data_IF_697193420278
#
_entry.id   IF_697193420278
#
_cell.length_a   1.000
_cell.length_b   1.000
_cell.length_c   1.000
_cell.angle_alpha   90.00
_cell.angle_beta   90.00
_cell.angle_gamma   90.00
#
_symmetry.space_group_name_H-M   'P 1'
#
loop_
_entity.id
_entity.type
_entity.pdbx_description
1 polymer ?
#
# COMPACT_ATOMS: atom_id res chain seq x y z
N UNK A 1 5.27 -36.91 16.76
CA UNK A 1 4.17 -36.42 15.98
C UNK A 1 3.15 -35.79 17.60
N UNK A 2 3.80 -34.52 17.95
CA UNK A 2 2.99 -33.55 18.51
C UNK A 2 1.74 -32.21 17.95
N UNK A 3 1.34 -32.66 17.38
CA UNK A 3 -0.06 -31.46 16.96
C UNK A 3 0.02 -30.49 18.00
N UNK A 4 0.68 -29.43 17.61
CA UNK A 4 0.48 -28.04 18.20
C UNK A 4 -0.39 -27.43 18.04
N UNK A 5 -2.05 -27.25 18.41
CA UNK A 5 -3.16 -26.81 18.52
C UNK A 5 -2.67 -25.27 18.96
N UNK A 6 -2.31 -24.13 17.52
CA UNK A 6 -2.81 -23.21 17.95
C UNK A 6 -4.17 -22.64 18.17
N UNK A 7 -4.52 -22.25 19.15
CA UNK A 7 -5.48 -21.61 19.95
C UNK A 7 -5.45 -20.56 19.13
N UNK A 8 -5.96 -19.95 18.14
CA UNK A 8 -6.77 -19.09 17.45
C UNK A 8 -8.11 -18.97 17.54
N UNK A 9 -8.15 -17.84 19.31
CA UNK A 9 -9.64 -17.64 19.14
C UNK A 9 -10.08 -17.07 17.58
N UNK A 10 -10.69 -17.79 16.93
CA UNK A 10 -11.96 -17.66 15.86
C UNK A 10 -13.00 -17.04 16.43
N UNK A 11 -12.94 -15.50 16.10
CA UNK A 11 -14.00 -14.38 16.70
C UNK A 11 -14.78 -14.30 15.40
N UNK A 12 -15.85 -15.28 15.04
CA UNK A 12 -16.55 -15.12 13.36
C UNK A 12 -17.59 -14.29 13.68
N UNK A 13 -17.29 -12.74 13.44
CA UNK A 13 -18.24 -12.02 13.27
C UNK A 13 -19.25 -12.18 11.70
N UNK A 14 -20.00 -12.40 11.81
CA UNK A 14 -21.35 -12.34 10.84
C UNK A 14 -22.11 -11.43 10.13
N UNK A 15 -21.34 -10.30 9.37
CA UNK A 15 -22.07 -9.11 8.80
C UNK A 15 -22.36 -9.14 7.91
N UNK A 16 -23.63 -8.41 7.84
CA UNK A 16 -24.62 -8.51 6.57
C UNK A 16 -24.31 -8.08 4.87
N UNK A 17 -23.19 -8.16 5.05
CA UNK A 17 -22.95 -7.83 3.39
C UNK A 17 -21.82 -9.02 3.42
N UNK A 18 -21.79 -9.84 2.23
CA UNK A 18 -20.87 -11.21 1.59
C UNK A 18 -19.71 -11.39 1.98
N UNK A 19 -18.72 -10.50 2.62
CA UNK A 19 -17.32 -10.64 3.20
C UNK A 19 -17.53 -11.91 4.28
N UNK A 20 -16.94 -13.16 3.85
CA UNK A 20 -16.45 -13.82 5.79
C UNK A 20 -15.02 -13.34 5.92
N UNK A 21 -15.02 -12.71 7.08
CA UNK A 21 -13.80 -11.98 7.66
C UNK A 21 -13.38 -13.25 8.83
N UNK A 22 -12.08 -13.58 8.96
CA UNK A 22 -11.43 -14.24 9.93
C UNK A 22 -10.15 -13.67 10.27
N UNK A 23 -9.99 -12.62 11.62
CA UNK A 23 -9.18 -12.23 12.23
C UNK A 23 -8.91 -13.45 12.92
N UNK A 24 -7.28 -12.78 12.63
CA UNK A 24 -5.53 -14.08 13.87
C UNK A 24 -5.03 -12.84 14.13
N UNK A 25 -4.96 -12.61 15.41
CA UNK A 25 -4.41 -11.41 15.72
C UNK A 25 -2.72 -12.27 16.08
N UNK A 26 -1.84 -11.70 15.73
CA UNK A 26 -0.43 -12.30 15.80
C UNK A 26 0.40 -11.99 16.85
N UNK A 27 0.34 -12.43 18.12
CA UNK A 27 0.71 -11.91 19.59
C UNK A 27 2.27 -12.13 19.10
N UNK A 28 3.28 -10.83 19.53
CA UNK A 28 4.15 -10.92 19.82
C UNK A 28 5.11 -11.79 20.20
N UNK A 29 5.03 -12.85 19.46
CA UNK A 29 6.07 -13.82 20.32
C UNK A 29 6.57 -14.85 18.60
N UNK A 30 7.63 -14.41 17.81
CA UNK A 30 8.45 -14.97 16.92
C UNK A 30 7.89 -15.65 16.31
N UNK A 31 6.94 -14.55 15.07
CA UNK A 31 7.14 -15.31 13.23
C UNK A 31 8.02 -16.19 13.20
N UNK A 32 8.63 -17.10 13.71
CA UNK A 32 9.11 -18.33 12.97
C UNK A 32 8.34 -19.01 11.87
N UNK A 33 7.62 -18.52 11.10
CA UNK A 33 7.11 -18.54 10.09
C UNK A 33 7.70 -18.01 8.69
N UNK A 34 8.39 -18.75 8.34
CA UNK A 34 9.47 -18.74 7.17
C UNK A 34 8.37 -18.01 5.45
N UNK A 35 7.51 -17.97 5.58
CA UNK A 35 6.50 -16.75 4.77
C UNK A 35 6.23 -15.45 5.23
N UNK A 36 6.87 -14.90 6.00
CA UNK A 36 6.60 -13.50 6.49
C UNK A 36 7.55 -13.01 6.96
N UNK A 37 9.04 -13.77 6.39
CA UNK A 37 10.39 -12.49 6.44
C UNK A 37 10.09 -11.55 5.39
N UNK A 38 9.88 -10.23 5.69
CA UNK A 38 9.71 -8.94 5.11
C UNK A 38 11.20 -8.62 5.33
N UNK A 39 12.27 -8.09 4.39
CA UNK A 39 13.51 -7.85 4.29
C UNK A 39 13.66 -6.76 5.34
N UNK A 40 14.50 -6.14 5.89
CA UNK A 40 14.56 -5.19 6.94
C UNK A 40 14.31 -3.44 5.93
N UNK A 41 14.89 -3.99 4.76
CA UNK A 41 14.43 -2.86 3.72
C UNK A 41 12.86 -2.40 3.39
N UNK A 42 12.23 -3.71 3.22
CA UNK A 42 10.47 -3.09 2.91
C UNK A 42 10.04 -3.07 4.09
N UNK A 43 10.96 -3.22 5.41
CA UNK A 43 10.16 -2.65 7.06
C UNK A 43 10.29 -1.12 7.26
N UNK A 44 11.24 -0.96 5.81
CA UNK A 44 11.38 0.65 6.16
C UNK A 44 10.39 1.60 5.28
N UNK A 45 9.92 0.89 4.07
CA UNK A 45 8.15 1.82 3.77
C UNK A 45 7.55 1.70 4.72
N UNK A 46 6.79 2.28 5.49
CA UNK A 46 5.97 2.41 6.41
C UNK A 46 4.77 3.28 5.72
N UNK A 47 3.53 2.58 5.75
CA UNK A 47 2.28 3.58 4.60
C UNK A 47 1.43 3.36 6.05
N UNK A 48 1.75 4.28 6.66
CA UNK A 48 0.54 4.78 7.47
C UNK A 48 -0.94 5.41 7.06
N UNK A 49 -1.77 4.60 7.51
CA UNK A 49 -3.13 5.00 7.45
C UNK A 49 -3.76 6.36 8.05
N UNK A 50 -3.82 7.63 6.99
CA UNK A 50 -4.77 8.48 7.39
C UNK A 50 -6.32 8.43 8.00
N UNK A 51 -6.80 7.72 7.33
CA UNK A 51 -8.39 7.84 7.61
C UNK A 51 -8.93 6.62 7.36
N UNK A 52 -10.05 6.15 7.74
CA UNK A 52 -10.70 4.82 7.96
C UNK A 52 -12.20 5.25 7.05
N UNK A 53 -12.82 5.25 6.09
CA UNK A 53 -13.69 5.08 5.81
C UNK A 53 -15.34 4.59 6.20
N UNK A 54 -16.35 5.21 6.82
CA UNK A 54 -17.19 4.90 7.64
C UNK A 54 -17.97 3.26 6.42
N UNK A 55 -18.35 2.14 7.22
CA UNK A 55 -18.79 1.26 6.69
C UNK A 55 -17.89 0.29 5.73
N UNK A 56 -16.84 0.57 5.52
CA UNK A 56 -15.87 0.17 5.25
C UNK A 56 -15.31 -1.32 5.62
N UNK A 57 -14.58 -1.97 4.99
CA UNK A 57 -14.05 -3.36 5.51
C UNK A 57 -12.86 -3.06 6.42
N UNK A 58 -12.20 -2.11 6.12
CA UNK A 58 -11.04 -1.76 7.37
C UNK A 58 -11.92 -1.41 8.25
N UNK A 59 -13.33 -0.55 8.49
CA UNK A 59 -13.60 -0.09 9.82
C UNK A 59 -14.05 -1.62 10.35
N UNK A 60 -14.50 -2.57 9.56
CA UNK A 60 -15.12 -3.76 10.28
C UNK A 60 -14.09 -4.23 10.76
N UNK A 61 -12.62 -4.67 10.26
CA UNK A 61 -11.69 -5.31 10.49
C UNK A 61 -10.75 -4.56 12.10
N UNK A 62 -11.62 -3.07 12.55
CA UNK A 62 -10.91 -2.84 13.52
C UNK A 62 -9.83 -1.67 13.02
N UNK A 63 -9.13 -1.33 11.81
CA UNK A 63 -8.27 -1.07 11.56
C UNK A 63 -8.68 0.41 11.74
N UNK A 64 -7.43 1.41 12.38
CA UNK A 64 -7.79 3.04 12.60
C UNK A 64 -6.41 3.63 11.97
N UNK A 65 -7.10 4.91 11.67
CA UNK A 65 -6.05 6.16 11.36
C UNK A 65 -4.98 6.03 12.00
N UNK A 66 -3.67 5.92 11.89
CA UNK A 66 -2.51 6.04 12.62
C UNK A 66 -1.92 4.26 12.43
N UNK A 67 -2.65 3.25 12.18
CA UNK A 67 -2.25 2.23 12.46
C UNK A 67 -1.17 1.98 10.56
N UNK A 68 -0.15 1.07 10.16
CA UNK A 68 0.54 1.20 9.63
C UNK A 68 0.68 -0.67 8.53
N UNK A 69 -0.07 -0.16 7.52
CA UNK A 69 -0.31 -1.24 5.99
C UNK A 69 0.83 -1.89 5.38
N UNK A 70 1.87 -2.85 6.28
CA UNK A 70 2.82 -3.73 5.93
C UNK A 70 2.86 -4.55 4.38
N UNK A 71 1.90 -5.08 4.50
CA UNK A 71 1.86 -6.36 2.98
C UNK A 71 0.35 -6.84 2.85
N UNK A 72 0.58 -7.30 1.75
CA UNK A 72 -0.81 -7.85 1.13
C UNK A 72 -0.50 -8.94 0.39
N UNK A 73 -1.06 -10.18 0.65
CA UNK A 73 -0.41 -11.48 0.49
C UNK A 73 1.25 -11.95 0.02
N UNK A 74 1.56 -11.74 0.92
CA UNK A 74 2.76 -11.94 1.63
C UNK A 74 3.97 -10.79 0.66
N UNK A 75 3.38 -9.56 -0.13
CA UNK A 75 3.90 -8.54 -0.81
C UNK A 75 4.15 -7.61 -0.56
N UNK A 76 5.43 -6.99 0.20
CA UNK A 76 5.82 -5.60 0.32
C UNK A 76 5.01 -4.63 -0.80
N UNK A 77 4.74 -3.51 0.03
CA UNK A 77 3.86 -2.62 -0.85
C UNK A 77 4.96 -1.43 -1.10
N UNK A 78 5.27 -1.09 -2.63
CA UNK A 78 6.42 -0.12 -2.96
C UNK A 78 5.89 1.29 -3.27
N UNK A 79 4.46 1.29 -3.76
CA UNK A 79 3.18 2.72 -3.99
C UNK A 79 2.04 1.89 -4.17
N UNK A 80 1.55 3.12 -4.52
CA UNK A 80 -0.14 2.86 -4.77
C UNK A 80 -0.45 1.96 -6.14
N UNK A 81 0.67 1.60 -7.03
CA UNK A 81 0.25 0.59 -7.66
C UNK A 81 0.11 -0.57 -7.02
N UNK A 82 1.46 -1.18 -6.11
CA UNK A 82 0.91 -2.55 -5.77
C UNK A 82 -0.18 -2.94 -4.73
N UNK A 83 -0.55 -1.63 -3.76
CA UNK A 83 -1.80 -1.46 -3.63
C UNK A 83 -2.80 -1.76 -4.71
N UNK A 84 -3.20 -1.21 -5.04
CA UNK A 84 -4.66 -0.97 -5.86
C UNK A 84 -4.06 -2.53 -7.32
N UNK A 85 -3.14 -2.92 -7.46
CA UNK A 85 -3.31 -4.27 -7.60
C UNK A 85 -3.56 -5.01 -7.15
N UNK A 86 -2.27 -5.19 -5.84
CA UNK A 86 -3.03 -6.45 -4.77
C UNK A 86 -4.18 -6.30 -4.26
N UNK A 87 -5.09 -5.61 -3.99
CA UNK A 87 -6.13 -5.83 -3.34
C UNK A 87 -7.57 -6.12 -4.42
N UNK A 88 -7.63 -5.83 -5.63
CA UNK A 88 -7.92 -6.67 -6.85
C UNK A 88 -8.20 -8.17 -6.56
N UNK A 89 -8.90 -8.93 -5.85
CA UNK A 89 -8.38 -10.07 -5.48
C UNK A 89 -9.63 -10.46 -4.49
N UNK A 90 -10.57 -11.82 -4.88
CA UNK A 90 -11.60 -12.13 -3.94
C UNK A 90 -10.98 -12.33 -2.33
N UNK A 91 -10.39 -12.72 -2.50
CA UNK A 91 -9.42 -13.32 -1.38
C UNK A 91 -7.84 -12.43 -0.97
N UNK A 92 -7.93 -11.96 0.24
CA UNK A 92 -6.28 -10.85 0.20
C UNK A 92 -5.93 -11.57 1.58
N UNK A 93 -4.89 -11.63 1.80
CA UNK A 93 -4.09 -11.50 3.35
C UNK A 93 -3.26 -10.26 3.48
N UNK A 94 -4.06 -9.16 4.64
CA UNK A 94 -3.40 -8.39 4.97
C UNK A 94 -2.88 -8.05 6.15
N UNK A 95 -1.53 -7.52 5.96
CA UNK A 95 -1.05 -7.52 6.99
C UNK A 95 -1.16 -5.77 7.88
N UNK A 96 -1.20 -5.53 8.75
CA UNK A 96 -0.99 -4.27 9.40
C UNK A 96 -0.43 -4.52 11.04
N UNK A 97 0.29 -3.33 10.81
CA UNK A 97 0.76 -2.97 12.12
C UNK A 97 0.42 -1.79 12.79
N UNK A 98 -0.50 -2.42 13.93
CA UNK A 98 -1.45 -1.18 15.37
C UNK A 98 -0.59 -0.56 15.66
N UNK A 99 -1.22 0.68 15.90
CA UNK A 99 -0.40 2.01 16.68
C UNK A 99 0.22 1.85 18.27
N UNK A 100 -0.16 0.78 18.54
CA UNK A 100 0.94 0.01 19.92
C UNK A 100 2.00 -1.16 19.82
N UNK A 101 1.96 -1.30 18.19
CA UNK A 101 3.68 -2.00 17.79
C UNK A 101 3.05 -3.66 17.50
N UNK A 102 1.66 -4.08 17.76
CA UNK A 102 0.94 -5.30 17.90
C UNK A 102 0.63 -5.29 15.67
N UNK A 103 1.45 -6.81 15.36
CA UNK A 103 1.35 -7.22 14.06
C UNK A 103 -0.07 -7.69 13.58
N UNK A 104 -1.15 -7.20 13.18
CA UNK A 104 -2.55 -8.38 12.78
C UNK A 104 -2.67 -8.52 11.51
N UNK A 105 -2.64 -10.10 10.98
CA UNK A 105 -2.81 -10.24 10.09
C UNK A 105 -4.22 -10.76 9.93
N UNK A 106 -4.84 -10.64 8.89
CA UNK A 106 -5.94 -10.52 8.37
C UNK A 106 -6.45 -10.80 6.97
N UNK A 107 -7.17 -11.92 6.95
CA UNK A 107 -7.98 -13.21 6.03
C UNK A 107 -8.98 -12.34 5.75
N UNK A 108 -9.53 -12.24 4.45
CA UNK A 108 -10.17 -11.01 3.93
C UNK A 108 -10.85 -11.66 2.41
N UNK A 109 -12.25 -12.10 2.51
CA UNK A 109 -13.01 -12.80 1.40
C UNK A 109 -14.08 -11.44 1.14
N UNK A 110 -13.56 -10.90 -0.12
CA UNK A 110 -14.16 -9.53 -0.62
C UNK A 110 -14.90 -9.59 -1.93
N UNK A 111 -15.81 -8.81 -2.41
CA UNK A 111 -15.51 -8.77 -3.93
C UNK A 111 -14.48 -7.92 -4.73
N UNK A 112 -14.09 -8.53 -6.08
CA UNK A 112 -12.96 -7.77 -6.82
C UNK A 112 -12.77 -7.07 -6.61
N UNK A 113 -13.30 -6.18 -6.92
CA UNK A 113 -13.20 -4.85 -7.28
C UNK A 113 -13.86 -3.71 -6.08
N UNK A 114 -13.43 -4.52 -4.52
CA UNK A 114 -14.20 -4.25 -3.48
C UNK A 114 -13.04 -3.33 -3.16
N UNK A 115 -12.65 -2.08 -2.49
CA UNK A 115 -12.07 -1.50 -2.00
C UNK A 115 -11.83 -1.37 -0.13
N UNK A 116 -10.72 -2.04 0.53
CA UNK A 116 -10.41 -1.83 1.86
C UNK A 116 -11.62 -0.49 2.38
N UNK A 117 -11.28 0.65 1.63
CA UNK A 117 -11.45 1.76 2.51
C UNK A 117 -11.00 2.56 3.45
N UNK A 118 -9.48 2.61 3.06
CA UNK A 118 -8.47 3.41 3.76
C UNK A 118 -7.59 4.33 2.92
N UNK A 119 -7.47 5.11 3.54
CA UNK A 119 -7.00 6.73 2.85
C UNK A 119 -5.66 6.97 3.58
N UNK A 120 -4.05 6.71 2.51
CA UNK A 120 -2.74 6.80 3.24
C UNK A 120 -2.53 8.61 3.10
N UNK A 121 -1.44 8.70 4.64
CA UNK A 121 -1.02 10.12 4.38
C UNK A 121 -0.30 10.44 3.29
N UNK A 122 0.26 9.68 2.65
CA UNK A 122 1.03 10.04 1.39
C UNK A 122 -0.10 8.87 0.17
N UNK A 123 -0.56 9.96 -0.70
CA UNK A 123 -1.22 9.20 -2.01
C UNK A 123 -0.49 8.26 -2.98
N UNK A 124 0.43 8.75 -2.89
CA UNK A 124 1.44 7.85 -4.10
C UNK A 124 2.07 6.30 -3.08
N UNK A 125 1.90 7.26 -1.88
CA UNK A 125 2.44 5.84 -0.77
C UNK A 125 4.48 5.82 -1.10
N UNK A 126 4.95 6.79 -1.79
CA UNK A 126 6.15 6.91 -1.32
C UNK A 126 6.95 8.03 -2.13
N UNK A 127 7.60 8.60 -1.85
CA UNK A 127 8.26 9.73 -2.44
C UNK A 127 8.36 10.29 -4.05
N UNK A 128 7.69 11.60 -4.11
CA UNK A 128 7.80 12.04 -5.54
C UNK A 128 8.96 11.90 -6.15
N UNK A 129 8.77 11.49 -7.67
CA UNK A 129 9.78 11.11 -8.66
C UNK A 129 9.68 12.60 -9.24
N UNK A 130 10.46 13.09 -9.56
CA UNK A 130 10.75 14.60 -10.29
C UNK A 130 11.83 14.14 -11.47
N UNK A 131 11.75 15.29 -12.47
CA UNK A 131 12.07 14.91 -13.66
C UNK A 131 13.76 15.49 -13.63
N UNK A 132 14.21 14.32 -13.79
CA UNK A 132 16.00 14.37 -14.26
C UNK A 132 16.37 14.74 -15.39
N UNK A 133 15.79 15.53 -16.56
CA UNK A 133 16.03 15.79 -17.76
C UNK A 133 16.50 17.52 -17.90
N UNK A 134 17.68 18.06 -18.77
CA UNK A 134 17.73 18.87 -18.62
C UNK A 134 17.40 19.51 -20.22
N UNK A 135 16.18 19.47 -20.26
CA UNK A 135 15.89 19.85 -21.27
C UNK A 135 16.04 21.42 -22.04
N UNK A 136 16.64 22.22 -23.44
CA UNK A 136 16.57 23.38 -23.47
C UNK A 136 15.52 24.53 -23.65
N UNK A 137 13.93 23.94 -23.46
CA UNK A 137 13.04 24.05 -23.40
C UNK A 137 11.97 23.86 -22.34
N UNK A 138 12.68 23.88 -21.52
CA UNK A 138 12.12 23.28 -20.06
C UNK A 138 11.51 24.66 -19.42
N UNK A 139 10.01 24.52 -19.28
CA UNK A 139 10.23 26.15 -18.98
C UNK A 139 10.08 26.29 -17.59
N UNK A 140 10.08 25.11 -16.55
CA UNK A 140 10.36 24.98 -15.20
C UNK A 140 11.80 25.83 -15.05
N UNK A 141 12.82 25.09 -15.77
CA UNK A 141 14.13 25.76 -15.61
C UNK A 141 14.55 27.43 -16.37
N UNK A 142 13.33 27.79 -16.82
CA UNK A 142 13.40 29.09 -17.19
C UNK A 142 12.93 30.11 -16.49
N UNK A 143 12.79 29.76 -15.64
CA UNK A 143 11.52 30.27 -14.71
C UNK A 143 12.25 31.09 -13.86
N UNK A 144 12.03 32.59 -13.83
CA UNK A 144 12.98 33.62 -12.76
C UNK A 144 13.41 33.22 -11.29
N UNK A 145 14.63 33.17 -11.16
CA UNK A 145 15.03 33.15 -9.49
C UNK A 145 13.95 33.49 -8.56
N UNK A 146 13.99 33.13 -7.31
CA UNK A 146 13.19 33.86 -6.14
C UNK A 146 11.67 33.63 -6.09
N UNK A 147 11.14 32.64 -6.96
CA UNK A 147 9.35 32.09 -6.72
C UNK A 147 9.42 31.16 -5.53
N UNK A 148 7.98 31.00 -5.83
CA UNK A 148 7.84 29.96 -4.56
C UNK A 148 8.15 28.58 -5.15
N UNK A 149 9.03 27.71 -4.36
CA UNK A 149 9.90 26.23 -4.28
C UNK A 149 8.89 25.50 -5.04
N UNK A 150 7.39 25.23 -4.76
CA UNK A 150 7.00 24.48 -5.48
C UNK A 150 6.37 24.79 -6.91
N UNK A 151 7.05 26.29 -7.56
CA UNK A 151 6.86 26.26 -8.54
C UNK A 151 8.10 25.49 -9.17
N UNK A 152 9.15 24.91 -8.69
CA UNK A 152 10.76 24.76 -9.22
C UNK A 152 10.32 22.93 -9.28
N UNK A 153 9.78 22.30 -9.11
CA UNK A 153 9.24 20.90 -9.21
C UNK A 153 8.98 20.91 -10.29
N UNK A 154 9.73 19.48 -11.08
CA UNK A 154 9.90 18.98 -12.33
C UNK A 154 8.81 17.80 -12.17
N UNK A 155 7.61 17.91 -12.32
CA UNK A 155 6.92 16.51 -12.44
C UNK A 155 7.35 15.83 -13.86
N UNK A 156 7.85 14.74 -13.77
CA UNK A 156 7.69 13.31 -14.91
C UNK A 156 7.37 11.87 -13.91
N UNK A 157 6.68 11.85 -13.14
CA UNK A 157 6.32 10.88 -11.98
C UNK A 157 5.35 10.02 -12.76
N UNK A 158 5.26 8.68 -13.18
CA UNK A 158 4.76 8.13 -13.94
C UNK A 158 3.35 7.49 -13.18
N UNK A 159 3.35 7.71 -12.38
CA UNK A 159 2.38 7.25 -11.50
C UNK A 159 1.19 8.65 -10.88
N UNK A 160 2.07 9.56 -10.87
CA UNK A 160 1.03 10.91 -11.11
C UNK A 160 0.05 10.79 -12.44
N UNK A 161 0.62 10.65 -13.81
CA UNK A 161 0.14 10.76 -15.11
C UNK A 161 -0.84 9.76 -14.76
N UNK A 162 -0.32 8.29 -14.55
CA UNK A 162 -1.34 7.25 -14.54
C UNK A 162 -2.53 7.50 -13.80
N UNK A 163 -2.31 8.26 -12.80
CA UNK A 163 -3.81 8.64 -11.25
C UNK A 163 -4.40 9.41 -12.23
N UNK A 164 -3.99 10.46 -12.86
CA UNK A 164 -4.70 12.20 -13.26
C UNK A 164 -4.63 12.14 -14.62
N UNK A 165 -4.11 11.13 -15.37
CA UNK A 165 -4.59 11.29 -16.88
C UNK A 165 -3.26 12.18 -17.51
N UNK A 166 -2.51 12.78 -17.07
CA UNK A 166 -1.30 13.77 -17.48
C UNK A 166 -0.55 12.99 -18.42
N UNK A 167 0.44 14.06 -18.93
CA UNK A 167 1.89 13.35 -19.85
C UNK A 167 2.68 13.19 -18.98
N UNK A 168 3.20 12.49 -19.46
CA UNK A 168 5.03 12.34 -19.44
C UNK A 168 5.66 11.84 -20.34
N UNK A 169 7.23 11.92 -19.58
CA UNK A 169 8.38 11.61 -20.88
C UNK A 169 8.88 10.14 -21.27
N UNK A 170 8.29 9.40 -20.33
CA UNK A 170 8.76 8.26 -20.48
C UNK A 170 10.60 8.09 -19.72
N UNK A 171 11.31 9.08 -20.56
CA UNK A 171 12.39 9.33 -20.23
C UNK A 171 12.77 9.43 -18.64
N UNK A 172 12.39 9.21 -17.32
CA UNK A 172 12.35 9.28 -16.27
C UNK A 172 12.11 7.51 -16.05
N UNK A 173 11.72 6.97 -16.53
CA UNK A 173 11.47 5.69 -16.12
C UNK A 173 12.39 4.56 -16.57
N UNK A 174 12.57 3.80 -15.66
CA UNK A 174 13.47 2.28 -15.48
C UNK A 174 13.54 1.35 -16.11
N UNK A 175 13.98 0.51 -16.17
CA UNK A 175 13.57 -0.96 -16.40
C UNK A 175 12.90 -1.59 -15.70
N UNK A 176 13.25 -1.56 -14.49
CA UNK A 176 12.36 -1.95 -13.19
C UNK A 176 11.15 -1.80 -13.77
N UNK A 177 10.93 -0.25 -13.55
CA UNK A 177 8.96 0.39 -13.54
C UNK A 177 8.36 -0.46 -14.78
N UNK A 178 9.07 -0.86 -15.73
CA UNK A 178 8.75 -1.33 -16.99
C UNK A 178 8.60 -2.63 -17.29
N UNK A 179 9.36 -3.08 -16.22
CA UNK A 179 9.13 -5.02 -15.74
C UNK A 179 7.63 -5.25 -15.15
N UNK A 180 7.66 -3.77 -14.24
CA UNK A 180 6.80 -4.22 -12.81
C UNK A 180 5.16 -3.92 -13.71
N UNK A 181 5.01 -2.57 -14.85
CA UNK A 181 4.13 -2.41 -15.48
C UNK A 181 3.02 -4.05 -16.23
N UNK A 182 4.46 -4.45 -16.86
CA UNK A 182 4.34 -5.47 -17.36
C UNK A 182 3.74 -6.89 -16.61
N UNK A 183 4.03 -7.01 -15.49
CA UNK A 183 3.82 -7.88 -14.58
C UNK A 183 2.08 -7.98 -13.79
N UNK A 184 1.71 -6.73 -14.11
CA UNK A 184 0.44 -5.67 -13.25
C UNK A 184 -0.50 -6.23 -13.99
N UNK A 185 -0.54 -5.93 -15.63
CA UNK A 185 -0.93 -6.57 -16.87
C UNK A 185 -1.48 -7.68 -16.74
#
# INVERSE_FOLDING_TARGET
KQLFLFLCENRWKSIKKTSIIKECKVQNNKLNDERYVLNKKEKEQRHVIKEVYPDSIAEELEIEAGDVLLAINDQAIQDVFDYRYLIKNEYIEVLVEKQDGEEWLLEIDKDYDEDLGIEFENGLMSEYRTCSNKCIFCFIDQMPPGMRETLYFKDDDSRLSFLQGNYITLTNMKLPDIERIIQMH
#
